data_IF_283908954115
#
_entry.id   IF_283908954115
#
_cell.length_a   1.000
_cell.length_b   1.000
_cell.length_c   1.000
_cell.angle_alpha   90.00
_cell.angle_beta   90.00
_cell.angle_gamma   90.00
#
_symmetry.space_group_name_H-M   'P 1'
#
loop_
_entity.id
_entity.type
_entity.pdbx_description
1 polymer ?
#
# COMPACT_ATOMS: atom_id res chain seq x y z
N UNK A 1 17.44 -1.55 27.10
CA UNK A 1 17.37 0.13 26.76
C UNK A 1 15.94 0.52 26.34
N UNK A 2 15.97 1.15 26.04
CA UNK A 2 14.13 1.99 25.01
C UNK A 2 14.95 2.39 23.90
N UNK A 3 14.73 1.72 22.83
CA UNK A 3 14.73 2.24 21.17
C UNK A 3 14.66 3.80 21.52
N UNK A 4 15.28 4.36 20.40
CA UNK A 4 15.86 5.92 20.27
C UNK A 4 16.07 6.42 18.59
N UNK A 5 15.97 5.31 17.87
CA UNK A 5 16.57 5.29 16.44
C UNK A 5 15.73 5.18 15.67
N UNK A 6 15.30 6.20 14.95
CA UNK A 6 14.38 5.88 13.40
C UNK A 6 14.76 5.02 12.39
N UNK A 7 13.68 4.51 11.39
CA UNK A 7 13.59 3.27 11.49
C UNK A 7 13.71 4.19 9.93
N UNK A 8 15.19 3.79 9.26
CA UNK A 8 15.05 4.21 7.58
C UNK A 8 13.95 3.85 6.68
N UNK A 9 14.09 4.61 5.59
CA UNK A 9 12.96 4.47 4.59
C UNK A 9 13.95 4.86 3.34
N UNK A 10 13.39 4.05 2.21
CA UNK A 10 13.94 4.59 0.59
C UNK A 10 13.79 5.81 0.54
N UNK A 11 14.91 6.47 0.00
CA UNK A 11 14.52 7.85 -0.40
C UNK A 11 14.26 8.45 -0.86
N UNK A 12 13.89 7.19 -2.45
CA UNK A 12 13.02 7.33 -3.05
C UNK A 12 11.34 7.03 -3.21
N UNK A 13 11.30 6.58 -2.70
CA UNK A 13 10.10 5.44 -2.39
C UNK A 13 9.57 5.81 -1.04
N UNK A 14 10.23 6.40 -0.21
CA UNK A 14 9.06 6.27 1.30
C UNK A 14 8.96 4.98 1.99
N UNK A 15 9.61 3.82 1.33
CA UNK A 15 9.04 2.19 2.04
C UNK A 15 9.81 2.09 3.00
N UNK A 16 9.34 1.60 4.09
CA UNK A 16 10.31 1.14 4.71
C UNK A 16 11.34 0.45 4.73
N UNK A 17 12.90 -0.15 4.74
CA UNK A 17 13.27 -0.64 4.53
C UNK A 17 13.80 -1.82 4.63
N UNK A 18 13.56 -3.02 4.17
CA UNK A 18 13.74 -4.70 4.75
C UNK A 18 14.67 -5.00 5.98
N UNK A 19 15.07 -5.44 6.96
CA UNK A 19 15.67 -5.95 7.33
C UNK A 19 16.60 -7.15 7.06
N UNK A 20 17.26 -7.16 6.52
CA UNK A 20 18.20 -8.09 6.14
C UNK A 20 18.40 -8.98 6.48
N UNK A 21 17.95 -10.68 5.62
CA UNK A 21 17.81 -12.07 6.26
C UNK A 21 19.25 -12.41 6.35
N UNK A 22 19.45 -12.88 7.64
CA UNK A 22 20.72 -13.77 8.21
C UNK A 22 20.57 -15.26 7.63
N UNK A 23 19.67 -15.37 6.70
CA UNK A 23 19.85 -17.23 6.06
C UNK A 23 18.99 -17.02 5.09
N UNK A 24 19.17 -18.37 4.30
CA UNK A 24 18.65 -18.41 2.70
C UNK A 24 17.26 -18.57 3.23
N UNK A 25 16.53 -19.13 4.25
CA UNK A 25 15.48 -19.92 4.55
C UNK A 25 14.73 -18.97 5.52
N UNK A 26 13.42 -19.13 5.69
CA UNK A 26 12.61 -18.70 6.75
C UNK A 26 11.17 -19.52 6.77
N UNK A 27 11.18 -20.03 7.88
CA UNK A 27 9.56 -20.86 8.23
C UNK A 27 8.62 -19.89 8.57
N UNK A 28 7.71 -19.66 7.37
CA UNK A 28 6.78 -18.16 7.48
C UNK A 28 5.40 -18.23 8.25
N UNK A 29 5.51 -19.91 9.13
CA UNK A 29 4.19 -19.89 10.14
C UNK A 29 4.82 -20.82 11.30
N UNK A 30 6.23 -20.62 11.67
CA UNK A 30 6.90 -20.48 13.11
C UNK A 30 7.58 -19.51 13.45
N UNK A 31 6.42 -19.46 14.96
CA UNK A 31 6.67 -17.60 15.27
C UNK A 31 7.27 -17.90 16.55
N UNK A 32 8.37 -19.22 16.95
CA UNK A 32 9.70 -19.03 17.50
C UNK A 32 10.46 -18.92 16.86
N UNK A 33 10.80 -19.25 15.33
CA UNK A 33 11.94 -18.54 14.44
C UNK A 33 11.61 -17.70 13.48
N UNK A 34 10.72 -16.79 13.26
CA UNK A 34 10.06 -16.19 12.28
C UNK A 34 9.25 -15.12 12.71
N UNK A 35 9.22 -14.10 13.02
CA UNK A 35 7.85 -12.77 13.16
C UNK A 35 8.05 -12.07 12.18
N UNK A 36 6.56 -11.54 12.32
CA UNK A 36 6.22 -10.59 10.92
C UNK A 36 6.84 -9.31 11.55
N UNK A 37 7.76 -8.61 10.85
CA UNK A 37 8.11 -7.29 11.12
C UNK A 37 6.85 -6.33 10.29
N UNK A 38 6.31 -5.48 11.42
CA UNK A 38 5.55 -4.50 10.90
C UNK A 38 7.00 -3.18 10.49
N UNK A 39 7.00 -2.55 9.22
CA UNK A 39 7.35 -1.63 8.70
C UNK A 39 6.88 -0.02 8.95
N UNK A 40 5.81 0.16 9.62
CA UNK A 40 5.38 1.20 10.06
C UNK A 40 4.80 0.70 11.31
N UNK A 41 5.04 1.37 12.65
CA UNK A 41 5.06 1.60 13.51
C UNK A 41 5.49 2.59 14.55
N UNK A 42 5.56 2.66 16.11
CA UNK A 42 4.28 1.40 16.47
C UNK A 42 2.79 1.43 16.77
N UNK A 43 2.50 0.23 16.96
CA UNK A 43 1.69 0.17 16.51
C UNK A 43 -0.09 1.21 17.29
N UNK A 44 0.08 1.29 18.67
CA UNK A 44 -0.33 2.43 18.90
C UNK A 44 -0.47 4.00 18.97
N UNK A 45 0.55 4.25 17.82
CA UNK A 45 0.45 5.68 17.28
C UNK A 45 -0.86 5.92 17.25
N UNK A 46 -1.42 7.25 17.35
CA UNK A 46 -2.48 7.59 17.01
C UNK A 46 -3.15 7.85 15.98
N UNK A 47 -1.90 8.25 14.74
CA UNK A 47 -1.95 8.49 13.40
C UNK A 47 -1.84 6.92 12.30
N UNK A 48 -1.60 5.92 13.48
CA UNK A 48 -2.01 4.82 12.71
C UNK A 48 -2.81 4.29 13.51
N UNK A 49 -4.02 5.39 14.13
CA UNK A 49 -5.33 4.00 14.67
C UNK A 49 -6.40 4.67 13.09
N UNK A 50 -6.25 5.60 12.57
CA UNK A 50 -6.97 6.02 11.61
C UNK A 50 -7.20 4.71 10.07
N UNK A 51 -8.03 5.07 9.60
CA UNK A 51 -8.14 4.10 8.12
C UNK A 51 -6.99 3.93 7.32
N UNK A 52 -6.67 5.33 7.22
CA UNK A 52 -5.18 5.64 6.56
C UNK A 52 -3.93 4.86 6.88
N UNK A 53 -4.23 5.48 8.23
CA UNK A 53 -2.78 4.75 8.88
C UNK A 53 -2.77 3.42 9.40
N UNK A 54 -4.10 2.65 9.55
CA UNK A 54 -4.26 1.06 9.65
C UNK A 54 -3.72 0.48 8.67
N UNK A 55 -4.17 0.96 7.29
CA UNK A 55 -3.57 0.59 6.24
C UNK A 55 -1.94 0.59 6.06
N UNK A 56 -1.76 2.16 6.11
CA UNK A 56 -0.15 2.44 6.11
C UNK A 56 0.48 0.94 7.03
N UNK A 57 -0.07 0.87 8.00
CA UNK A 57 0.42 0.16 9.27
C UNK A 57 0.92 -1.46 8.66
N UNK A 58 -0.06 -2.06 7.84
CA UNK A 58 -0.68 -3.20 7.15
C UNK A 58 -0.31 -3.72 5.99
N UNK A 59 0.72 -2.64 5.73
CA UNK A 59 1.12 -2.47 3.98
C UNK A 59 2.48 -2.98 3.89
N UNK A 60 3.48 -2.82 4.58
CA UNK A 60 4.91 -3.66 4.87
C UNK A 60 4.90 -3.96 6.03
N UNK A 61 4.56 -5.94 5.61
CA UNK A 61 4.41 -6.77 6.53
C UNK A 61 5.64 -7.79 6.38
N UNK A 62 7.16 -7.60 6.77
CA UNK A 62 8.30 -8.52 6.20
C UNK A 62 8.18 -10.12 6.91
N UNK A 63 8.40 -10.97 6.61
CA UNK A 63 9.20 -12.05 7.69
C UNK A 63 10.43 -12.30 8.08
N UNK A 64 10.90 -11.77 9.19
CA UNK A 64 12.10 -11.97 9.65
C UNK A 64 12.14 -13.13 10.71
N UNK A 65 13.66 -13.29 11.10
CA UNK A 65 14.09 -14.13 12.13
C UNK A 65 13.72 -13.07 13.48
N UNK A 66 13.19 -14.26 14.06
CA UNK A 66 12.69 -13.61 15.55
C UNK A 66 13.73 -12.56 16.51
N UNK A 67 14.86 -12.94 16.32
CA UNK A 67 16.15 -12.58 17.29
C UNK A 67 16.52 -11.61 16.52
N UNK A 68 16.38 -11.31 15.02
CA UNK A 68 16.55 -9.97 14.56
C UNK A 68 15.37 -8.71 14.95
N UNK A 69 14.24 -9.46 15.41
CA UNK A 69 13.26 -8.51 15.15
C UNK A 69 12.96 -8.33 16.65
N UNK A 70 12.79 -9.26 17.81
CA UNK A 70 12.55 -8.99 19.49
C UNK A 70 13.74 -9.46 20.22
N UNK A 71 14.18 -10.44 19.86
CA UNK A 71 15.27 -11.56 21.09
C UNK A 71 16.91 -10.95 20.82
N UNK A 72 17.22 -10.79 20.07
CA UNK A 72 18.94 -10.24 20.17
C UNK A 72 19.01 -9.29 20.96
N UNK A 73 20.53 -9.33 20.61
CA UNK A 73 20.75 -7.69 21.78
C UNK A 73 21.06 -6.58 20.61
N UNK A 74 20.78 -6.37 19.35
CA UNK A 74 20.85 -5.92 18.44
C UNK A 74 19.17 -5.86 17.95
N UNK A 75 18.54 -6.29 18.58
CA UNK A 75 17.20 -6.73 17.62
C UNK A 75 16.33 -5.07 17.20
N UNK A 76 15.48 -5.54 16.58
CA UNK A 76 15.08 -4.16 15.97
C UNK A 76 14.49 -3.15 16.76
N UNK A 77 13.57 -4.22 17.86
CA UNK A 77 12.41 -3.40 18.55
C UNK A 77 13.30 -2.74 19.76
N UNK A 78 15.12 -3.43 19.67
CA UNK A 78 15.80 -2.68 21.16
C UNK A 78 16.50 -1.13 20.30
N UNK A 79 16.34 -1.01 19.43
CA UNK A 79 16.96 -0.25 18.50
C UNK A 79 15.94 0.84 17.79
N UNK A 80 15.21 0.36 17.18
CA UNK A 80 14.55 1.40 16.28
C UNK A 80 12.97 1.92 16.93
N UNK A 81 12.73 2.79 16.66
CA UNK A 81 11.23 3.20 17.21
C UNK A 81 10.13 3.25 15.67
N UNK A 82 10.89 3.02 14.99
CA UNK A 82 9.69 3.25 13.93
C UNK A 82 10.39 4.37 12.77
N UNK A 83 9.68 4.40 10.96
CA UNK A 83 10.09 5.66 10.43
C UNK A 83 9.04 6.47 10.79
N UNK A 84 9.31 8.12 10.19
CA UNK A 84 8.55 9.31 10.56
C UNK A 84 6.97 8.80 10.01
N UNK A 85 5.70 8.56 10.91
CA UNK A 85 4.83 8.23 10.37
C UNK A 85 4.23 9.47 9.74
N UNK A 86 3.29 9.86 8.38
CA UNK A 86 2.83 10.95 7.92
C UNK A 86 1.23 10.99 8.30
N UNK A 87 0.43 12.25 8.14
CA UNK A 87 -0.65 12.21 8.27
C UNK A 87 -1.57 12.24 6.80
N UNK A 88 -0.68 12.76 5.98
CA UNK A 88 -1.17 13.31 4.25
C UNK A 88 -1.60 11.83 4.22
N UNK A 89 -2.84 11.68 3.61
CA UNK A 89 -3.70 10.82 3.18
C UNK A 89 -3.10 10.55 1.49
N UNK A 90 -2.69 11.39 1.02
CA UNK A 90 -1.73 11.36 -0.46
C UNK A 90 -0.41 10.90 -0.84
N UNK A 91 0.12 11.22 0.22
CA UNK A 91 1.24 10.22 0.33
C UNK A 91 1.30 8.98 0.74
N UNK A 92 0.12 8.74 1.99
CA UNK A 92 -0.14 7.22 2.25
C UNK A 92 -0.39 6.57 1.23
N UNK A 93 -1.41 7.13 0.27
CA UNK A 93 -2.32 6.36 -1.00
C UNK A 93 -0.90 6.29 -2.44
N UNK A 94 0.06 6.90 -2.17
CA UNK A 94 0.98 6.99 -3.22
C UNK A 94 1.89 5.60 -2.74
N UNK A 95 2.50 5.67 -1.53
CA UNK A 95 3.24 4.65 -0.55
C UNK A 95 2.91 3.33 -0.77
N UNK A 96 0.92 3.29 -0.45
CA UNK A 96 0.19 2.32 -0.63
C UNK A 96 0.34 1.23 -1.88
N UNK A 97 0.34 2.29 -3.39
CA UNK A 97 0.64 2.05 -4.58
C UNK A 97 1.93 1.25 -4.95
N UNK A 98 2.68 1.68 -4.35
CA UNK A 98 4.01 1.44 -4.57
C UNK A 98 4.26 -0.20 -3.84
N UNK A 99 4.23 -0.06 -2.49
CA UNK A 99 3.92 -1.35 -1.48
C UNK A 99 3.40 -2.22 -2.74
N UNK A 100 2.05 -2.42 -2.87
CA UNK A 100 1.11 -3.19 -3.71
C UNK A 100 1.40 -3.93 -4.59
N UNK A 101 2.19 -3.04 -5.52
CA UNK A 101 3.13 -3.31 -6.70
C UNK A 101 4.22 -3.89 -6.48
N UNK A 102 4.76 -4.43 -5.13
CA UNK A 102 5.66 -4.89 -5.02
C UNK A 102 7.02 -4.35 -5.27
N UNK A 103 7.21 -2.89 -4.91
CA UNK A 103 8.61 -2.56 -5.08
C UNK A 103 9.31 -2.92 -3.76
N UNK A 104 10.09 -3.46 -3.93
CA UNK A 104 11.02 -3.86 -2.84
C UNK A 104 12.28 -2.75 -2.69
N UNK A 105 12.88 -1.86 -1.84
CA UNK A 105 14.16 -0.91 -1.67
C UNK A 105 15.14 -1.87 -2.01
N UNK A 106 15.74 -1.25 -2.70
CA UNK A 106 17.60 -1.98 -3.13
C UNK A 106 18.27 -2.18 -1.51
N UNK A 107 18.18 -1.19 -0.56
CA UNK A 107 18.62 -0.65 0.55
C UNK A 107 18.13 -1.82 1.81
N UNK A 108 18.64 -2.64 2.35
CA UNK A 108 18.76 -3.54 3.57
C UNK A 108 19.01 -2.95 5.02
N UNK A 109 18.80 -2.33 6.33
CA UNK A 109 19.10 -2.78 7.39
C UNK A 109 19.91 -4.09 7.56
N UNK A 110 20.79 -4.15 7.96
CA UNK A 110 21.88 -5.15 8.27
C UNK A 110 22.13 -5.44 9.46
N UNK A 111 21.59 -5.96 10.32
CA UNK A 111 21.77 -6.27 12.03
C UNK A 111 22.24 -7.49 12.47
N UNK A 112 22.97 -8.11 11.57
CA UNK A 112 23.51 -9.55 11.43
C UNK A 112 24.66 -9.89 12.42
N UNK A 113 25.72 -8.50 12.58
CA UNK A 113 27.22 -8.50 13.28
C UNK A 113 27.03 -7.56 14.19
N UNK A 114 26.20 -6.80 14.53
CA UNK A 114 26.70 -6.18 15.38
C UNK A 114 25.49 -4.50 15.49
N UNK A 115 25.84 -3.26 15.99
CA UNK A 115 24.93 -1.81 15.62
C UNK A 115 24.36 -2.04 14.08
N UNK A 116 22.88 -2.21 14.18
CA UNK A 116 22.15 -1.88 12.61
C UNK A 116 22.21 -0.74 12.16
N UNK A 117 23.10 -0.64 10.37
CA UNK A 117 23.23 0.13 9.53
C UNK A 117 22.45 -0.07 8.80
N UNK A 118 22.58 0.79 7.66
CA UNK A 118 21.67 0.75 6.27
C UNK A 118 22.83 -0.05 4.96
N UNK A 119 22.64 -0.73 4.09
CA UNK A 119 23.62 -1.02 3.17
C UNK A 119 22.75 -1.34 2.08
N UNK A 120 23.58 -1.13 0.68
CA UNK A 120 22.47 -1.58 -0.36
C UNK A 120 22.61 -3.58 0.03
N UNK A 121 21.60 -4.18 -0.75
CA UNK A 121 21.11 -5.77 -0.70
C UNK A 121 22.03 -6.07 -1.47
N UNK A 122 22.45 -7.08 -0.97
CA UNK A 122 23.60 -8.07 -1.84
C UNK A 122 22.41 -9.18 -2.69
N UNK A 123 23.65 -9.75 -3.79
CA UNK A 123 22.54 -10.43 -4.83
C UNK A 123 21.62 -11.59 -4.20
N UNK A 124 22.21 -12.33 -2.77
CA UNK A 124 21.41 -13.22 -2.64
C UNK A 124 20.60 -12.73 -1.12
N UNK A 125 20.27 -11.33 -0.67
CA UNK A 125 18.99 -10.69 0.20
C UNK A 125 18.57 -10.42 -0.84
N UNK A 126 18.21 -9.87 -2.30
CA UNK A 126 17.37 -9.43 -3.12
C UNK A 126 16.88 -10.57 -3.49
N UNK A 127 17.47 -12.05 -4.02
CA UNK A 127 16.88 -13.03 -4.38
C UNK A 127 15.50 -13.65 -3.72
N UNK A 128 16.09 -13.50 -2.12
CA UNK A 128 15.28 -14.30 -0.45
C UNK A 128 13.75 -13.12 -1.02
N UNK A 129 14.16 -11.40 -1.01
CA UNK A 129 12.91 -10.70 -0.70
C UNK A 129 12.01 -10.88 -1.62
N UNK A 130 12.42 -11.04 -3.21
CA UNK A 130 11.90 -11.29 -4.26
C UNK A 130 11.37 -12.71 -4.30
N UNK A 131 11.25 -13.59 -3.31
CA UNK A 131 11.07 -14.94 -3.48
C UNK A 131 9.52 -15.40 -4.08
N UNK A 132 8.82 -15.84 -5.04
CA UNK A 132 7.67 -15.52 -5.44
C UNK A 132 7.02 -16.12 -4.05
N UNK A 133 5.80 -15.74 -4.19
CA UNK A 133 4.91 -16.79 -3.46
C UNK A 133 4.10 -17.76 -4.30
N UNK A 134 4.01 -18.72 -3.58
CA UNK A 134 3.27 -19.75 -3.63
C UNK A 134 1.54 -19.89 -3.94
N UNK A 135 1.36 -19.06 -3.27
CA UNK A 135 -0.10 -18.43 -3.11
C UNK A 135 -0.85 -16.98 -3.23
N UNK A 136 0.01 -16.09 -3.70
CA UNK A 136 -0.42 -15.27 -4.25
C UNK A 136 0.64 -14.67 -5.62
N UNK A 137 0.00 -14.46 -6.74
CA UNK A 137 0.58 -14.66 -8.10
C UNK A 137 1.37 -13.03 -8.17
N UNK A 138 1.22 -12.22 -7.44
CA UNK A 138 1.32 -11.07 -7.20
C UNK A 138 1.98 -10.59 -6.11
N UNK A 139 2.75 -11.60 -5.56
CA UNK A 139 2.92 -11.55 -4.22
C UNK A 139 4.38 -11.97 -3.78
N UNK A 140 5.47 -11.56 -2.87
CA UNK A 140 6.67 -12.79 -2.55
C UNK A 140 5.96 -13.00 -0.96
N UNK A 141 6.93 -14.45 -1.09
CA UNK A 141 7.20 -15.07 0.00
C UNK A 141 7.24 -14.46 1.86
N UNK A 142 8.15 -13.51 1.69
CA UNK A 142 8.80 -13.06 2.61
C UNK A 142 8.12 -11.60 2.91
N UNK A 143 7.39 -10.84 1.76
CA UNK A 143 6.97 -9.46 1.97
C UNK A 143 5.70 -9.61 1.55
N UNK A 144 4.72 -8.92 2.72
CA UNK A 144 3.31 -9.53 2.76
C UNK A 144 2.78 -8.05 2.89
N UNK A 145 1.24 -7.94 3.00
CA UNK A 145 0.39 -6.99 3.12
C UNK A 145 -1.11 -7.69 3.53
N UNK A 146 -1.38 -6.69 4.49
CA UNK A 146 -3.22 -6.92 4.39
C UNK A 146 -3.91 -6.49 3.29
N UNK A 147 -4.37 -7.25 2.52
CA UNK A 147 -5.38 -6.57 2.06
C UNK A 147 -6.83 -6.00 2.46
N UNK A 148 -7.42 -6.52 2.98
CA UNK A 148 -8.98 -5.79 3.89
C UNK A 148 -8.72 -4.24 4.15
N UNK A 149 -7.39 -3.89 5.33
CA UNK A 149 -7.01 -2.28 5.73
C UNK A 149 -6.89 -2.07 4.65
N UNK A 150 -6.31 -2.25 3.48
CA UNK A 150 -5.38 -1.33 2.11
C UNK A 150 -6.61 -1.21 1.45
N UNK A 151 -7.65 -1.95 0.81
CA UNK A 151 -8.84 -1.97 0.01
C UNK A 151 -10.00 -0.50 0.63
N UNK A 152 -10.00 -0.60 2.06
CA UNK A 152 -10.57 -0.05 2.98
C UNK A 152 -10.88 1.32 2.87
N UNK A 153 -9.02 1.41 3.21
CA UNK A 153 -8.36 2.81 2.78
C UNK A 153 -8.67 3.58 1.02
N UNK A 154 -8.21 2.69 0.39
CA UNK A 154 -8.31 2.77 -0.97
C UNK A 154 -9.87 3.00 -1.62
N UNK A 155 -11.10 2.46 -0.99
CA UNK A 155 -11.92 2.69 -1.34
C UNK A 155 -12.59 4.11 -0.73
N UNK A 156 -11.90 4.44 0.36
CA UNK A 156 -12.25 5.63 1.05
C UNK A 156 -11.48 6.89 0.30
N UNK A 157 -10.40 6.31 0.30
CA UNK A 157 -9.48 7.96 -0.56
C UNK A 157 -10.29 7.95 -2.24
N UNK A 158 -10.19 7.35 -2.73
CA UNK A 158 -10.83 7.24 -4.39
C UNK A 158 -12.30 7.66 -4.20
N UNK A 159 -13.11 7.34 -3.59
CA UNK A 159 -14.45 7.69 -3.86
C UNK A 159 -14.79 9.31 -3.47
N UNK A 160 -13.23 9.66 -2.30
CA UNK A 160 -13.41 11.14 -2.22
C UNK A 160 -12.95 12.33 -3.28
N UNK A 161 -12.21 11.21 -4.20
CA UNK A 161 -11.45 12.33 -5.58
C UNK A 161 -12.58 13.04 -5.86
N UNK A 162 -12.14 14.41 -6.31
CA UNK A 162 -12.65 15.54 -7.09
C UNK A 162 -12.35 14.74 -8.65
N UNK A 163 -13.22 15.11 -9.48
CA UNK A 163 -13.43 14.80 -10.85
C UNK A 163 -13.81 15.63 -11.53
N UNK A 164 -12.71 15.89 -11.85
CA UNK A 164 -12.13 17.53 -13.48
C UNK A 164 -13.02 16.50 -14.14
N UNK A 165 -12.64 18.17 -14.70
CA UNK A 165 -13.38 17.90 -16.70
C UNK A 165 -12.23 16.96 -17.18
N UNK A 166 -10.63 16.98 -16.75
CA UNK A 166 -9.82 16.35 -17.52
C UNK A 166 -10.52 14.59 -17.14
N UNK A 167 -10.78 14.53 -16.21
CA UNK A 167 -11.17 13.09 -16.49
C UNK A 167 -12.69 12.17 -16.83
N UNK A 168 -13.15 13.34 -16.54
CA UNK A 168 -14.90 12.59 -16.85
C UNK A 168 -15.91 14.37 -17.16
N UNK A 169 -16.69 14.53 -18.69
CA UNK A 169 -17.71 15.41 -18.68
C UNK A 169 -18.45 14.94 -17.52
N UNK A 170 -18.62 16.66 -16.97
CA UNK A 170 -19.82 16.84 -16.44
C UNK A 170 -21.41 16.05 -16.85
N UNK A 171 -21.64 15.97 -18.02
CA UNK A 171 -22.80 15.27 -18.50
C UNK A 171 -23.38 14.08 -18.06
N UNK A 172 -22.04 13.23 -17.64
CA UNK A 172 -21.66 11.75 -17.54
C UNK A 172 -22.44 11.51 -15.96
N UNK A 173 -21.77 12.82 -14.87
CA UNK A 173 -21.84 13.03 -13.49
C UNK A 173 -23.77 13.49 -13.51
N UNK A 174 -24.29 14.08 -14.21
CA UNK A 174 -25.93 14.64 -14.51
C UNK A 174 -26.77 13.26 -14.37
N UNK A 175 -26.12 12.99 -15.66
CA UNK A 175 -26.85 11.62 -16.39
C UNK A 175 -27.04 10.66 -15.13
N UNK A 176 -26.09 10.63 -14.35
CA UNK A 176 -25.72 9.45 -13.19
C UNK A 176 -26.88 9.81 -12.04
N UNK A 177 -27.03 11.27 -11.94
CA UNK A 177 -28.03 11.57 -10.56
C UNK A 177 -29.71 11.19 -11.53
N UNK A 178 -29.65 11.46 -12.69
CA UNK A 178 -31.06 12.06 -13.19
C UNK A 178 -31.74 10.27 -13.87
N UNK A 179 -30.68 9.73 -13.91
CA UNK A 179 -31.45 8.84 -14.89
C UNK A 179 -31.82 7.69 -13.69
N UNK A 180 -33.16 7.45 -14.20
CA UNK A 180 -34.29 6.02 -13.80
C UNK A 180 -34.40 4.89 -14.25
N UNK A 181 -32.83 4.61 -14.92
CA UNK A 181 -32.78 3.30 -15.34
C UNK A 181 -31.69 2.60 -15.01
N UNK A 182 -31.96 1.40 -13.65
CA UNK A 182 -30.50 0.85 -13.07
C UNK A 182 -29.89 0.01 -13.68
N UNK A 183 -29.99 0.05 -14.80
CA UNK A 183 -28.66 -0.43 -15.70
C UNK A 183 -27.99 0.24 -16.17
N UNK A 184 -28.73 1.72 -16.55
CA UNK A 184 -27.89 2.55 -16.88
C UNK A 184 -26.99 3.16 -15.73
N UNK A 185 -27.33 3.44 -14.54
CA UNK A 185 -27.34 4.01 -13.38
C UNK A 185 -26.23 2.98 -12.58
N UNK A 186 -26.12 1.79 -13.18
CA UNK A 186 -25.00 0.81 -12.40
C UNK A 186 -23.86 1.08 -13.55
N UNK A 187 -23.58 1.05 -14.80
CA UNK A 187 -23.37 1.68 -15.85
C UNK A 187 -22.12 3.17 -16.01
N UNK A 188 -22.92 3.60 -15.31
CA UNK A 188 -21.98 5.46 -15.12
C UNK A 188 -21.73 5.22 -13.77
N UNK A 189 -22.38 4.42 -12.83
CA UNK A 189 -21.55 4.24 -11.44
C UNK A 189 -19.86 3.56 -11.53
N UNK A 190 -20.30 2.28 -12.48
CA UNK A 190 -18.78 1.48 -12.92
C UNK A 190 -17.52 2.67 -13.42
N UNK A 191 -18.64 3.50 -14.34
CA UNK A 191 -17.17 4.68 -15.29
C UNK A 191 -17.00 5.15 -14.07
N UNK A 192 -17.74 6.11 -13.66
CA UNK A 192 -16.98 7.25 -12.04
C UNK A 192 -16.32 6.50 -11.51
N UNK A 193 -16.47 5.16 -10.72
CA UNK A 193 -15.71 4.65 -9.56
C UNK A 193 -14.16 4.23 -10.50
N UNK A 194 -14.01 4.16 -11.85
CA UNK A 194 -12.84 4.31 -12.80
C UNK A 194 -12.36 5.01 -12.51
N UNK A 195 -13.39 6.49 -13.03
CA UNK A 195 -12.51 7.94 -12.99
C UNK A 195 -11.94 8.23 -11.99
N UNK A 196 -12.86 7.54 -11.03
CA UNK A 196 -11.96 8.14 -9.93
C UNK A 196 -10.64 7.37 -8.92
N UNK A 197 -10.76 6.42 -9.61
CA UNK A 197 -9.24 5.60 -9.52
C UNK A 197 -8.30 6.08 -10.38
N UNK A 198 -8.77 6.41 -11.48
CA UNK A 198 -7.42 7.22 -12.36
C UNK A 198 -7.19 8.51 -11.84
N UNK A 199 -8.01 9.56 -11.16
CA UNK A 199 -7.65 11.02 -10.47
C UNK A 199 -6.74 10.28 -9.51
N UNK A 200 -6.88 9.48 -8.82
CA UNK A 200 -7.08 8.97 -7.20
C UNK A 200 -5.07 8.27 -7.55
N UNK A 201 -4.85 8.18 -8.83
CA UNK A 201 -3.75 7.42 -9.15
C UNK A 201 -2.70 8.45 -10.01
N UNK A 202 -3.11 9.59 -10.50
CA UNK A 202 -2.46 10.45 -11.02
C UNK A 202 -1.14 11.04 -10.18
N UNK A 203 -1.23 11.03 -9.42
CA UNK A 203 0.11 11.83 -8.50
C UNK A 203 1.49 10.96 -8.22
N UNK A 204 0.61 9.47 -8.03
CA UNK A 204 2.03 8.52 -8.30
C UNK A 204 2.31 7.93 -9.36
N UNK A 205 1.02 7.93 -10.57
CA UNK A 205 1.49 7.55 -11.90
C UNK A 205 3.63 7.75 -12.49
N UNK A 206 3.51 9.25 -12.51
CA UNK A 206 5.19 9.32 -12.80
C UNK A 206 6.06 8.52 -12.08
N UNK A 207 5.71 8.46 -10.66
CA UNK A 207 6.85 7.74 -9.63
C UNK A 207 6.74 6.12 -10.36
N UNK A 208 5.54 5.46 -10.31
CA UNK A 208 5.12 4.27 -10.37
C UNK A 208 5.65 3.72 -12.04
N UNK A 209 5.52 4.69 -12.78
CA UNK A 209 6.13 3.95 -14.52
C UNK A 209 7.66 3.89 -14.07
N UNK A 210 8.00 5.11 -13.49
CA UNK A 210 9.56 4.93 -13.34
C UNK A 210 10.36 4.04 -12.94
N UNK A 211 9.42 3.10 -11.31
CA UNK A 211 9.80 2.37 -11.21
C UNK A 211 9.61 1.33 -12.07
N UNK A 212 9.15 0.97 -12.71
CA UNK A 212 8.10 -0.05 -13.48
C UNK A 212 9.69 -0.43 -14.70
N UNK A 213 9.77 0.54 -14.89
CA UNK A 213 10.87 1.22 -16.53
C UNK A 213 11.97 0.31 -15.58
N UNK A 214 12.39 0.96 -14.52
CA UNK A 214 13.70 0.39 -13.40
C UNK A 214 13.43 -1.03 -13.30
N UNK A 215 12.74 -1.91 -13.75
CA UNK A 215 12.50 -3.15 -12.89
C UNK A 215 12.30 -3.79 -11.54
N UNK A 216 11.80 -2.48 -11.03
CA UNK A 216 11.75 -2.38 -9.32
C UNK A 216 10.28 -2.93 -9.12
N UNK A 217 9.29 -3.45 -9.77
CA UNK A 217 8.01 -3.69 -9.31
C UNK A 217 8.19 -5.17 -9.73
N UNK A 218 7.06 -6.06 -9.03
CA UNK A 218 6.50 -7.01 -9.35
C UNK A 218 6.49 -7.34 -11.29
N UNK A 219 6.83 -8.53 -11.67
CA UNK A 219 6.81 -8.62 -12.81
C UNK A 219 5.64 -8.54 -13.65
N UNK A 220 4.25 -9.62 -12.51
CA UNK A 220 3.23 -9.73 -12.80
C UNK A 220 2.43 -7.90 -12.92
N UNK A 221 2.93 -7.16 -12.35
CA UNK A 221 2.12 -6.29 -11.83
C UNK A 221 1.76 -5.02 -13.39
N UNK A 222 0.60 -4.61 -13.65
CA UNK A 222 -0.08 -3.91 -14.63
C UNK A 222 0.40 -2.65 -14.81
N UNK A 223 1.11 -2.13 -16.05
CA UNK A 223 1.65 -1.08 -16.32
C UNK A 223 1.03 0.36 -15.93
N UNK A 224 -0.27 0.36 -15.83
CA UNK A 224 -1.28 1.31 -15.29
C UNK A 224 -1.43 1.13 -14.00
N UNK A 225 -0.98 2.01 -13.16
CA UNK A 225 -1.21 2.15 -11.85
C UNK A 225 -2.93 2.34 -11.45
N UNK A 226 -3.98 2.92 -12.14
CA UNK A 226 -5.01 2.94 -12.58
C UNK A 226 -6.12 1.36 -12.43
N UNK A 227 -5.21 -0.03 -13.25
CA UNK A 227 -5.60 -0.93 -13.24
C UNK A 227 -5.61 -1.45 -11.81
N UNK A 228 -4.34 -1.40 -11.48
CA UNK A 228 -4.08 -1.74 -9.71
C UNK A 228 -4.95 -1.41 -8.68
N UNK A 229 -5.48 -0.04 -8.82
CA UNK A 229 -6.39 0.69 -7.55
C UNK A 229 -7.73 -0.06 -8.15
N UNK A 230 -8.04 -0.26 -9.44
CA UNK A 230 -9.42 -0.96 -9.23
C UNK A 230 -9.43 -2.15 -8.95
N UNK A 231 -8.32 -2.86 -9.17
CA UNK A 231 -8.32 -4.34 -8.33
C UNK A 231 -7.92 -4.00 -6.69
N UNK A 232 -7.47 -3.13 -6.26
CA UNK A 232 -7.97 -3.17 -4.60
C UNK A 232 -9.32 -2.73 -4.38
N UNK A 233 -9.82 -1.76 -5.68
CA UNK A 233 -11.19 -1.58 -5.14
C UNK A 233 -12.38 -2.74 -4.72
N UNK A 234 -11.70 -3.93 -5.33
CA UNK A 234 -12.52 -5.17 -5.31
C UNK A 234 -12.98 -5.54 -6.70
N UNK A 235 -13.84 -6.74 -6.86
CA UNK A 235 -14.39 -7.29 -7.93
C UNK A 235 -15.78 -6.30 -8.88
N UNK A 236 -16.43 -6.68 -9.33
CA UNK A 236 -17.25 -6.51 -10.11
C UNK A 236 -18.67 -5.93 -9.14
N UNK A 237 -19.39 -6.89 -8.57
CA UNK A 237 -19.87 -7.10 -7.68
C UNK A 237 -19.46 -5.99 -6.07
N UNK A 238 -18.35 -6.36 -6.01
CA UNK A 238 -17.91 -5.12 -4.96
C UNK A 238 -17.90 -3.83 -5.04
N UNK A 239 -17.23 -3.75 -6.28
CA UNK A 239 -18.02 -2.54 -7.03
C UNK A 239 -19.34 -1.41 -6.79
N UNK A 240 -20.22 -2.39 -7.21
CA UNK A 240 -21.50 -1.79 -7.46
C UNK A 240 -22.22 -1.83 -5.94
N UNK A 241 -21.10 -2.35 -5.01
CA UNK A 241 -21.62 -1.97 -3.00
C UNK A 241 -21.04 -0.56 -2.92
N UNK A 242 -20.41 0.17 -3.93
CA UNK A 242 -19.65 1.59 -3.89
C UNK A 242 -20.30 2.78 -4.37
N UNK A 243 -21.24 1.94 -5.00
CA UNK A 243 -21.98 3.26 -6.33
C UNK A 243 -22.83 4.18 -5.21
N UNK A 244 -23.81 3.64 -4.17
CA UNK A 244 -24.40 4.67 -3.25
C UNK A 244 -23.34 5.66 -2.59
N UNK A 245 -22.34 5.19 -1.96
CA UNK A 245 -20.88 5.97 -1.16
C UNK A 245 -20.44 6.61 -2.25
N UNK A 246 -20.37 6.27 -3.68
CA UNK A 246 -19.99 7.44 -4.25
C UNK A 246 -20.85 8.60 -5.00
N UNK A 247 -22.33 8.04 -4.75
CA UNK A 247 -23.11 9.44 -5.12
C UNK A 247 -23.53 9.82 -3.78
N UNK A 248 -23.62 9.73 -2.51
CA UNK A 248 -22.77 10.65 -2.04
C UNK A 248 -22.09 11.43 -1.87
N UNK A 249 -20.42 11.20 -2.26
CA UNK A 249 -19.36 11.73 -2.00
C UNK A 249 -19.83 13.04 -3.26
N UNK A 250 -19.99 12.76 -4.30
CA UNK A 250 -20.42 13.33 -5.21
C UNK A 250 -21.40 14.82 -4.62
N UNK A 251 -22.35 13.99 -4.67
CA UNK A 251 -23.53 15.24 -3.89
C UNK A 251 -22.76 16.29 -3.11
N UNK A 252 -22.14 15.51 -2.28
CA UNK A 252 -21.03 16.92 -1.59
C UNK A 252 -20.14 17.67 -2.14
N UNK A 253 -19.64 16.79 -2.97
CA UNK A 253 -18.95 17.55 -3.70
C UNK A 253 -19.54 19.25 -4.60
N UNK A 254 -20.24 18.60 -5.32
CA UNK A 254 -21.31 19.43 -6.53
C UNK A 254 -21.72 20.07 -5.41
N UNK A 255 -22.43 20.21 -4.19
CA UNK A 255 -23.67 21.10 -3.29
C UNK A 255 -24.78 20.57 -3.92
N UNK A 256 -25.24 19.62 -4.53
CA UNK A 256 -26.40 18.88 -4.96
C UNK A 256 -27.32 18.73 -3.74
N UNK A 257 -28.69 19.56 -3.28
CA UNK A 257 -29.08 19.16 -2.07
C UNK A 257 -30.21 17.43 -2.51
N UNK A 258 -30.11 17.08 -1.78
CA UNK A 258 -30.80 15.79 -1.26
C UNK A 258 -32.28 16.16 -2.03
N UNK A 259 -32.92 15.53 -3.22
CA UNK A 259 -34.42 15.92 -3.95
C UNK A 259 -35.28 14.50 -2.84
#
# INVERSE_FOLDING_TARGET
MAATLRSPVDGQTGIPLPIAPSCEWLPVNQPEVADIHHGVHPRNDPRLLTVAGFAFRHSWLQTVERDLHNEGPFSYHSRYIGPKITTDEDDIFSRLLLITSGVIPNEVIDMNGGDPYTRPATAKETEFLHTPSDTDPFGYRYIKYRYEPIRDFFRHYVLKQKLGDEHIAEKFIDEFFFTKNHEKKRFLGHLLIAKAAEAASDQAGTKYRMLQRAGLMHPAMPSNPTVLVKHKLGNDTQRVDLIPTLEDSLRRHYQLEAA
#
